data_IF_324710559464
#
_entry.id   IF_324710559464
#
_cell.length_a   1.000
_cell.length_b   1.000
_cell.length_c   1.000
_cell.angle_alpha   90.00
_cell.angle_beta   90.00
_cell.angle_gamma   90.00
#
_symmetry.space_group_name_H-M   'P 1'
#
loop_
_entity.id
_entity.type
_entity.pdbx_description
1 polymer ?
#
# COMPACT_ATOMS: atom_id res chain seq x y z
N UNK A 1 20.70 17.52 6.46
CA UNK A 1 20.31 16.92 5.77
C UNK A 1 19.47 16.41 5.81
N UNK A 2 18.83 15.78 4.75
CA UNK A 2 17.52 15.40 4.67
C UNK A 2 17.68 13.78 3.74
N UNK A 3 18.04 12.65 4.64
CA UNK A 3 18.18 11.46 3.78
C UNK A 3 17.16 10.98 3.21
N UNK A 4 16.16 11.06 3.61
CA UNK A 4 14.62 10.86 2.85
C UNK A 4 14.28 11.03 1.86
N UNK A 5 14.75 12.67 1.78
CA UNK A 5 14.47 13.34 0.22
C UNK A 5 15.30 12.50 -0.95
N UNK A 6 16.87 12.64 -0.42
CA UNK A 6 18.10 11.54 -1.02
C UNK A 6 17.74 10.59 -1.70
N UNK A 7 17.25 9.78 -0.80
CA UNK A 7 16.95 8.00 -1.04
C UNK A 7 15.23 8.21 -2.46
N UNK A 8 14.57 9.41 -2.02
CA UNK A 8 13.33 9.27 -2.91
C UNK A 8 13.84 10.20 -4.06
N UNK A 9 14.78 11.24 -4.11
CA UNK A 9 15.01 11.99 -5.81
C UNK A 9 16.23 11.35 -6.19
N UNK A 10 17.23 11.08 -5.57
CA UNK A 10 18.70 10.88 -6.26
C UNK A 10 19.11 12.04 -5.67
N UNK A 11 19.06 13.25 -5.48
CA UNK A 11 19.46 14.58 -5.35
C UNK A 11 20.23 14.67 -4.44
N UNK A 12 21.53 14.67 -4.75
CA UNK A 12 22.95 14.15 -3.75
C UNK A 12 22.85 15.88 -2.85
N UNK A 13 22.48 17.09 -3.06
CA UNK A 13 22.28 17.87 -2.35
C UNK A 13 21.94 17.85 -0.81
N UNK A 14 20.86 17.35 -0.45
CA UNK A 14 20.18 16.41 0.08
C UNK A 14 21.30 15.49 1.11
N UNK A 15 22.33 15.32 0.53
CA UNK A 15 23.40 14.48 0.67
C UNK A 15 24.96 14.91 1.53
N UNK A 16 24.90 15.78 2.24
CA UNK A 16 26.39 16.39 2.62
C UNK A 16 27.79 15.45 2.49
N UNK A 17 28.53 15.24 2.20
CA UNK A 17 29.64 14.45 2.68
C UNK A 17 30.31 15.04 3.47
N UNK A 18 30.45 13.72 4.66
CA UNK A 18 31.14 13.74 6.02
C UNK A 18 32.54 14.19 5.85
N UNK A 19 32.75 14.81 7.26
CA UNK A 19 34.18 15.00 7.92
C UNK A 19 34.94 14.22 8.75
N UNK A 20 35.84 14.25 9.28
CA UNK A 20 36.73 13.55 9.76
C UNK A 20 36.19 14.45 11.54
N UNK A 21 35.73 12.93 12.27
CA UNK A 21 35.26 13.27 13.56
C UNK A 21 33.29 13.59 13.78
N UNK A 22 32.99 13.32 12.43
CA UNK A 22 31.17 14.03 12.18
C UNK A 22 30.80 12.36 13.09
N UNK A 23 29.57 12.57 13.40
CA UNK A 23 28.94 11.35 14.07
C UNK A 23 27.47 11.33 12.87
N UNK A 24 27.02 10.29 12.77
CA UNK A 24 25.55 10.50 11.98
C UNK A 24 24.91 9.43 13.05
N UNK A 25 23.78 10.48 13.69
CA UNK A 25 23.26 9.45 14.65
C UNK A 25 21.85 9.36 13.84
N UNK A 26 21.19 8.07 13.57
CA UNK A 26 20.06 8.15 13.38
C UNK A 26 19.31 7.04 14.07
N UNK A 27 18.24 7.87 15.10
CA UNK A 27 17.38 7.78 16.49
C UNK A 27 16.94 6.04 15.91
N UNK A 28 16.58 5.17 16.59
CA UNK A 28 15.61 3.84 16.28
C UNK A 28 14.53 4.31 16.68
N UNK A 29 13.41 4.00 15.58
CA UNK A 29 12.50 4.01 16.10
C UNK A 29 11.47 3.52 17.04
N UNK A 30 11.62 4.27 18.09
CA UNK A 30 10.32 3.88 19.12
C UNK A 30 8.85 4.02 18.73
N UNK A 31 8.11 2.86 18.10
CA UNK A 31 7.36 3.19 18.21
C UNK A 31 5.91 3.40 19.34
N UNK A 32 6.25 3.05 20.22
CA UNK A 32 5.26 3.25 21.57
C UNK A 32 4.81 4.22 21.78
N UNK A 33 5.08 5.34 21.59
CA UNK A 33 4.16 6.85 21.40
C UNK A 33 3.83 7.70 20.09
N UNK A 34 3.25 7.84 19.37
CA UNK A 34 2.48 8.88 18.86
C UNK A 34 2.81 8.82 17.63
N UNK A 35 3.03 7.53 16.90
CA UNK A 35 2.75 7.35 15.01
C UNK A 35 1.43 7.45 14.88
N UNK A 36 1.23 7.54 13.31
CA UNK A 36 0.08 7.30 12.65
C UNK A 36 0.81 5.99 11.71
N UNK A 37 -0.16 5.07 11.28
CA UNK A 37 0.56 3.78 10.03
C UNK A 37 -0.40 4.35 9.30
N UNK A 38 0.40 4.25 7.76
CA UNK A 38 0.34 4.44 6.40
C UNK A 38 0.52 3.12 5.96
N UNK A 39 -0.43 2.66 4.85
CA UNK A 39 -0.30 1.52 4.08
C UNK A 39 -0.90 1.70 3.09
N UNK A 40 -0.83 0.61 2.36
CA UNK A 40 -1.71 0.39 0.72
C UNK A 40 -0.97 1.24 -0.34
N UNK A 41 -1.62 0.96 -1.41
CA UNK A 41 -1.06 1.90 -2.71
C UNK A 41 -0.12 3.18 -2.33
N UNK A 42 0.68 2.83 -1.50
CA UNK A 42 1.85 4.25 -1.48
C UNK A 42 3.51 3.29 -1.67
N UNK A 43 4.71 4.50 -2.11
CA UNK A 43 5.59 4.24 -2.18
C UNK A 43 6.71 3.58 -0.68
N UNK A 44 5.80 3.73 -0.20
CA UNK A 44 6.68 3.45 1.52
C UNK A 44 5.75 3.55 2.44
N UNK A 45 5.28 2.04 3.03
CA UNK A 45 4.44 1.79 3.82
C UNK A 45 5.31 1.86 4.91
N UNK A 46 4.40 2.09 6.06
CA UNK A 46 5.12 2.13 7.49
C UNK A 46 4.06 3.01 8.85
N UNK A 47 5.09 3.44 9.24
CA UNK A 47 4.66 4.03 10.69
C UNK A 47 5.00 5.60 10.13
N UNK A 48 4.78 6.98 10.24
CA UNK A 48 4.78 7.87 9.98
C UNK A 48 4.84 8.84 11.45
N UNK A 49 5.94 9.69 11.60
CA UNK A 49 5.86 10.23 12.73
C UNK A 49 4.94 12.19 12.38
N UNK A 50 4.20 11.85 13.58
CA UNK A 50 3.12 13.08 13.40
C UNK A 50 3.33 14.62 14.05
N UNK A 51 3.26 15.84 13.29
CA UNK A 51 3.11 17.06 13.87
C UNK A 51 2.14 17.47 13.90
N UNK A 52 1.95 18.51 14.85
CA UNK A 52 0.65 19.03 15.19
C UNK A 52 0.16 19.97 13.78
N UNK A 53 -1.17 19.51 13.43
CA UNK A 53 -1.81 19.44 12.23
C UNK A 53 -1.65 19.10 10.81
N UNK A 54 -0.90 18.24 11.49
CA UNK A 54 -0.80 16.98 9.89
C UNK A 54 -2.01 16.55 9.49
N UNK A 55 -2.27 16.33 8.43
CA UNK A 55 -3.50 15.61 8.17
C UNK A 55 -3.38 14.08 7.16
N UNK A 56 -4.51 13.56 6.80
CA UNK A 56 -4.32 12.38 6.51
C UNK A 56 -3.56 12.59 4.75
N UNK A 57 -3.97 13.26 4.02
CA UNK A 57 -3.48 13.69 2.75
C UNK A 57 -1.91 13.87 3.12
N UNK A 58 -1.07 15.19 3.95
CA UNK A 58 0.11 15.18 4.28
C UNK A 58 1.20 13.83 4.16
N UNK A 59 0.64 12.88 4.98
CA UNK A 59 0.84 11.35 5.54
C UNK A 59 0.65 10.71 3.85
N UNK A 60 -0.28 10.94 3.49
CA UNK A 60 -0.36 9.97 2.23
C UNK A 60 0.49 10.62 1.08
N UNK A 61 0.95 11.98 1.40
CA UNK A 61 2.14 12.57 0.42
C UNK A 61 3.23 12.18 0.54
N UNK A 62 3.80 11.98 1.86
CA UNK A 62 5.11 11.81 2.52
C UNK A 62 5.28 10.51 2.32
N UNK A 63 4.34 9.42 2.26
CA UNK A 63 4.09 8.46 1.66
C UNK A 63 4.35 7.61 0.84
N UNK A 64 4.07 8.34 -0.25
CA UNK A 64 4.08 8.70 -2.24
C UNK A 64 2.67 8.06 -2.59
N UNK A 65 1.57 8.43 -1.71
CA UNK A 65 0.49 8.18 -2.48
C UNK A 65 -0.03 8.89 -3.61
N UNK A 66 -0.61 7.88 -4.54
CA UNK A 66 -1.17 8.93 -5.72
C UNK A 66 -1.94 10.21 -5.98
N UNK A 67 -1.89 11.20 -6.64
CA UNK A 67 -2.89 12.60 -6.59
C UNK A 67 -4.27 12.25 -6.60
N UNK A 68 -4.60 10.97 -6.90
CA UNK A 68 -6.09 10.81 -7.27
C UNK A 68 -6.30 9.89 -6.48
N UNK A 69 -6.03 9.01 -5.27
CA UNK A 69 -5.47 7.87 -4.23
C UNK A 69 -7.42 7.82 -3.52
N UNK A 70 -7.54 7.30 -3.34
CA UNK A 70 -8.63 7.30 -2.17
C UNK A 70 -8.29 6.94 -0.76
N UNK A 71 -8.89 7.82 0.17
CA UNK A 71 -7.91 7.17 1.57
C UNK A 71 -9.26 6.50 2.62
N UNK A 72 -8.83 5.65 3.23
CA UNK A 72 -9.10 4.75 4.22
C UNK A 72 -9.16 5.59 5.17
N UNK A 73 -9.52 6.29 6.05
CA UNK A 73 -8.91 6.50 7.44
C UNK A 73 -9.66 5.36 8.57
N UNK A 74 -8.91 5.68 9.55
CA UNK A 74 -9.26 4.45 10.51
C UNK A 74 -8.63 5.36 11.85
N UNK A 75 -9.41 6.23 12.97
CA UNK A 75 -8.98 6.74 14.17
C UNK A 75 -8.83 5.63 14.81
N UNK A 76 -7.98 5.95 16.11
CA UNK A 76 -7.65 5.15 17.15
C UNK A 76 -8.79 4.78 17.83
N UNK A 77 -9.46 3.58 17.59
CA UNK A 77 -10.57 3.20 18.06
C UNK A 77 -11.98 3.48 18.00
N UNK A 78 -12.30 4.18 16.63
CA UNK A 78 -13.26 4.38 16.24
C UNK A 78 -13.06 3.86 14.49
N UNK A 79 -14.57 3.60 14.31
CA UNK A 79 -15.16 3.12 13.00
C UNK A 79 -14.02 3.69 11.79
N UNK A 80 -13.99 2.66 10.83
CA UNK A 80 -13.11 3.26 9.41
C UNK A 80 -13.83 4.11 8.46
N UNK A 81 -13.47 5.23 8.05
CA UNK A 81 -14.02 6.04 7.15
C UNK A 81 -13.49 6.51 5.93
N UNK A 82 -14.28 5.71 4.79
CA UNK A 82 -13.33 6.29 3.24
C UNK A 82 -13.46 8.18 2.92
N UNK A 83 -12.48 8.54 2.61
CA UNK A 83 -12.25 10.07 2.57
C UNK A 83 -11.69 10.26 1.02
N UNK A 84 -12.30 11.29 0.22
CA UNK A 84 -11.22 11.69 -0.93
C UNK A 84 -10.38 12.69 -0.36
N UNK A 85 -9.75 12.95 -1.47
CA UNK A 85 -8.30 13.60 -1.51
C UNK A 85 -8.87 14.69 -0.44
N UNK A 86 -10.01 15.82 -1.23
CA UNK A 86 -10.39 16.83 -0.19
C UNK A 86 -10.85 17.16 0.76
N UNK A 87 -11.56 15.83 1.64
CA UNK A 87 -11.72 15.22 2.73
C UNK A 87 -10.28 15.17 3.46
N UNK A 88 -9.50 14.19 2.96
CA UNK A 88 -7.76 13.78 3.67
C UNK A 88 -6.96 14.87 3.93
N UNK A 89 -7.36 16.38 3.11
CA UNK A 89 -6.37 17.36 3.47
C UNK A 89 -6.87 18.31 4.27
N UNK A 90 -8.29 17.88 4.57
CA UNK A 90 -8.94 18.89 6.24
C UNK A 90 -8.86 17.56 7.31
N UNK A 91 -8.28 16.42 6.93
CA UNK A 91 -8.72 15.48 8.10
C UNK A 91 -7.23 15.18 9.11
N UNK A 92 -7.58 16.14 9.73
CA UNK A 92 -6.20 16.20 11.38
C UNK A 92 -5.78 14.43 11.24
N UNK A 93 -4.76 14.07 11.46
CA UNK A 93 -3.98 12.83 11.74
C UNK A 93 -3.93 12.60 13.14
N UNK A 94 -4.10 11.83 14.33
CA UNK A 94 -3.75 11.44 15.41
C UNK A 94 -2.85 10.33 15.79
N UNK A 95 -2.45 9.97 16.94
CA UNK A 95 -1.67 8.78 17.08
C UNK A 95 -2.17 7.62 17.50
N UNK A 96 -1.91 6.66 16.72
CA UNK A 96 -2.00 5.06 16.02
C UNK A 96 -3.40 5.47 15.53
N UNK A 97 -3.41 6.19 14.85
CA UNK A 97 -4.65 5.93 13.67
C UNK A 97 -3.94 5.55 12.33
N UNK A 98 -4.54 4.70 11.96
CA UNK A 98 -4.80 3.76 10.29
C UNK A 98 -5.02 4.97 8.95
N UNK A 99 -4.06 4.64 8.26
CA UNK A 99 -4.51 5.36 6.92
C UNK A 99 -4.29 4.39 5.80
N UNK A 100 -4.80 3.57 5.13
CA UNK A 100 -4.87 2.89 4.08
C UNK A 100 -5.10 3.39 2.76
N UNK A 101 -4.39 3.69 1.97
CA UNK A 101 -4.30 4.22 0.75
C UNK A 101 -5.20 2.83 -0.28
N UNK A 102 -6.21 3.27 -0.42
CA UNK A 102 -6.81 2.14 -1.50
C UNK A 102 -5.98 2.94 -2.90
N UNK A 103 -6.20 1.78 -3.41
CA UNK A 103 -5.32 1.41 -5.41
C UNK A 103 -6.14 2.12 -5.88
N UNK A 104 -5.53 3.38 -6.41
CA UNK A 104 -6.51 4.65 -7.07
C UNK A 104 -7.03 3.47 -8.16
N UNK A 105 -6.72 2.33 -8.75
CA UNK A 105 -7.37 1.67 -10.21
C UNK A 105 -8.02 0.75 -9.35
N UNK A 106 -9.92 0.89 -9.58
CA UNK A 106 -10.47 -0.23 -8.95
C UNK A 106 -10.43 -1.36 -9.34
N UNK A 107 -10.04 -1.43 -10.28
CA UNK A 107 -9.96 -2.46 -11.67
C UNK A 107 -8.51 -3.21 -11.05
N UNK A 108 -7.49 -2.74 -10.15
CA UNK A 108 -6.23 -3.93 -9.35
C UNK A 108 -6.48 -4.57 -8.39
N UNK A 109 -6.49 -5.73 -8.90
CA UNK A 109 -6.74 -7.05 -7.74
C UNK A 109 -5.33 -7.85 -7.99
N UNK A 110 -5.85 -9.01 -7.57
CA UNK A 110 -4.86 -10.39 -7.19
C UNK A 110 -5.44 -11.65 -8.06
N UNK A 111 -4.72 -12.32 -8.07
CA UNK A 111 -5.13 -13.61 -9.16
C UNK A 111 -4.10 -14.48 -8.69
N UNK A 112 -4.51 -15.76 -8.61
CA UNK A 112 -3.43 -17.48 -7.79
C UNK A 112 -3.00 -17.63 -9.34
N UNK A 113 -1.84 -18.04 -10.13
CA UNK A 113 -1.29 -18.96 -11.25
C UNK A 113 -0.83 -20.30 -10.34
N UNK A 114 -1.54 -21.35 -10.31
CA UNK A 114 -1.44 -22.65 -9.53
C UNK A 114 -1.21 -23.94 -10.94
N UNK A 115 -0.52 -24.78 -10.20
CA UNK A 115 -0.47 -26.25 -11.17
C UNK A 115 0.63 -26.46 -11.76
N UNK A 116 0.84 -26.63 -13.25
CA UNK A 116 1.71 -26.85 -13.68
C UNK A 116 1.72 -25.77 -15.05
N UNK A 117 2.60 -24.87 -13.98
CA UNK A 117 2.84 -23.04 -14.79
C UNK A 117 4.42 -23.04 -14.39
N UNK A 118 5.14 -22.39 -14.80
CA UNK A 118 6.66 -22.27 -14.39
C UNK A 118 7.08 -21.68 -13.29
N UNK A 119 5.93 -20.02 -12.73
CA UNK A 119 6.29 -19.91 -11.45
C UNK A 119 4.83 -19.78 -10.95
N UNK A 120 4.42 -20.92 -10.11
CA UNK A 120 3.13 -20.31 -9.01
C UNK A 120 3.25 -19.08 -8.02
N UNK A 121 2.15 -18.62 -8.09
CA UNK A 121 1.97 -17.68 -7.44
C UNK A 121 0.69 -16.81 -7.43
N UNK A 122 0.82 -15.90 -6.50
CA UNK A 122 -0.14 -14.52 -6.72
C UNK A 122 0.42 -13.52 -7.70
N UNK A 123 -0.16 -13.17 -8.51
CA UNK A 123 0.16 -11.80 -9.67
C UNK A 123 -0.62 -11.05 -9.54
N UNK A 124 -0.29 -9.84 -9.30
CA UNK A 124 -1.23 -8.51 -9.48
C UNK A 124 -1.85 -8.43 -11.31
N UNK A 125 -3.29 -8.26 -11.22
CA UNK A 125 -3.62 -8.35 -11.90
C UNK A 125 -4.74 -7.06 -12.54
N UNK A 126 -5.55 -6.96 -13.06
CA UNK A 126 -6.67 -5.48 -13.73
C UNK A 126 -7.59 -6.13 -13.87
N UNK A 127 -8.83 -6.30 -12.84
CA UNK A 127 -10.47 -6.85 -13.22
C UNK A 127 -10.54 -6.28 -14.74
N UNK A 128 -11.46 -7.38 -15.36
CA UNK A 128 -11.98 -7.06 -16.49
C UNK A 128 -10.93 -6.50 -17.20
N UNK A 129 -9.39 -6.44 -17.12
CA UNK A 129 -8.24 -6.14 -18.44
C UNK A 129 -7.73 -7.68 -18.62
N UNK A 130 -7.40 -8.27 -17.34
CA UNK A 130 -5.82 -8.93 -17.26
C UNK A 130 -6.68 -10.55 -17.74
N UNK A 131 -6.22 -10.99 -18.93
CA UNK A 131 -6.81 -12.30 -19.24
C UNK A 131 -5.69 -13.72 -18.58
N UNK A 132 -6.79 -14.35 -18.87
CA UNK A 132 -6.01 -15.79 -18.12
C UNK A 132 -4.45 -16.11 -19.07
N UNK A 133 -4.52 -15.60 -20.21
CA UNK A 133 -3.00 -15.70 -20.78
C UNK A 133 -1.98 -14.68 -20.51
N UNK A 134 -2.55 -13.42 -20.49
CA UNK A 134 -1.29 -12.94 -19.72
C UNK A 134 -1.16 -13.24 -18.47
N UNK A 135 -1.82 -14.16 -17.79
CA UNK A 135 -1.52 -14.05 -16.33
C UNK A 135 -0.33 -15.53 -16.48
N UNK A 136 -0.72 -16.27 -17.45
CA UNK A 136 -0.13 -17.60 -17.57
C UNK A 136 1.66 -16.93 -18.43
N UNK A 137 1.77 -15.99 -19.20
CA UNK A 137 2.81 -15.04 -19.54
C UNK A 137 3.55 -14.41 -18.37
N UNK A 138 3.05 -13.73 -17.86
CA UNK A 138 3.75 -13.17 -16.28
C UNK A 138 4.30 -14.37 -15.97
N UNK A 139 3.60 -15.70 -15.38
CA UNK A 139 4.05 -16.76 -15.05
C UNK A 139 4.66 -17.49 -15.34
N UNK A 140 5.65 -16.93 -16.57
CA UNK A 140 6.95 -17.77 -16.90
C UNK A 140 6.06 -18.76 -18.17
N UNK A 141 4.85 -19.22 -18.13
CA UNK A 141 4.45 -20.13 -19.43
C UNK A 141 4.04 -21.40 -18.63
N UNK A 142 3.38 -21.93 -19.61
CA UNK A 142 2.84 -23.81 -19.00
C UNK A 142 4.17 -24.52 -19.15
N UNK A 143 4.25 -25.40 -18.32
CA UNK A 143 5.41 -26.05 -17.93
C UNK A 143 5.21 -27.50 -18.88
N UNK A 144 6.26 -28.56 -19.15
CA UNK A 144 5.82 -29.18 -20.67
C UNK A 144 4.88 -30.27 -20.13
N UNK A 145 4.49 -30.37 -19.13
CA UNK A 145 3.30 -31.59 -18.54
C UNK A 145 2.18 -30.72 -18.55
N UNK A 146 1.90 -30.03 -18.64
CA UNK A 146 0.31 -28.86 -18.43
C UNK A 146 0.02 -29.26 -19.23
N UNK A 147 -1.73 -29.15 -19.14
CA UNK A 147 -2.29 -29.90 -19.75
C UNK A 147 -3.73 -28.90 -19.96
N UNK A 148 -3.32 -28.24 -20.97
CA UNK A 148 -4.33 -27.05 -21.34
C UNK A 148 -5.65 -27.19 -21.49
N UNK A 149 -6.18 -28.08 -21.78
CA UNK A 149 -7.40 -28.45 -22.11
C UNK A 149 -7.91 -28.71 -20.78
N UNK A 150 -7.88 -28.78 -19.36
CA UNK A 150 -8.07 -29.10 -18.30
C UNK A 150 -8.37 -28.44 -17.55
N UNK A 151 -7.56 -27.08 -18.09
CA UNK A 151 -7.62 -25.74 -16.93
C UNK A 151 -9.09 -25.38 -16.49
N UNK A 152 -9.37 -24.76 -15.43
CA UNK A 152 -10.50 -24.19 -15.21
C UNK A 152 -9.93 -22.73 -14.39
N UNK A 153 -11.71 -22.10 -14.37
CA UNK A 153 -11.08 -20.63 -13.87
C UNK A 153 -12.20 -20.84 -12.33
N UNK A 154 -11.45 -20.54 -11.13
CA UNK A 154 -12.00 -20.21 -9.82
C UNK A 154 -12.23 -19.14 -9.84
N UNK A 155 -13.25 -18.34 -9.77
CA UNK A 155 -14.07 -17.17 -9.14
C UNK A 155 -14.58 -17.24 -7.49
N UNK A 156 -13.92 -17.46 -6.08
CA UNK A 156 -14.04 -16.79 -5.38
C UNK A 156 -15.04 -15.53 -5.62
N UNK A 157 -16.12 -15.00 -5.26
CA UNK A 157 -16.38 -13.63 -5.03
C UNK A 157 -15.56 -13.34 -4.09
N UNK A 158 -15.53 -11.70 -4.38
CA UNK A 158 -14.46 -10.76 -3.34
C UNK A 158 -15.29 -11.13 -2.09
N UNK A 159 -15.05 -11.26 -0.63
CA UNK A 159 -15.99 -11.01 -0.13
C UNK A 159 -16.52 -9.45 0.16
N UNK A 160 -17.08 -8.96 -0.01
CA UNK A 160 -17.51 -7.35 0.44
C UNK A 160 -16.81 -7.14 1.64
N UNK A 161 -15.53 -5.90 1.43
CA UNK A 161 -15.01 -5.24 2.34
C UNK A 161 -15.92 -5.78 3.68
N UNK A 162 -15.16 -6.11 5.03
CA UNK A 162 -15.64 -6.31 6.06
C UNK A 162 -16.24 -5.34 6.80
N UNK A 163 -17.72 -4.99 6.29
CA UNK A 163 -18.37 -3.95 6.91
C UNK A 163 -19.96 -4.26 6.84
N UNK A 164 -20.07 -5.42 7.65
CA UNK A 164 -21.42 -5.83 8.84
C UNK A 164 -21.01 -7.03 9.41
N UNK A 165 -20.56 -6.59 10.59
CA UNK A 165 -20.95 -7.56 12.13
C UNK A 165 -22.13 -6.61 12.57
N UNK A 166 -23.32 -5.90 12.02
CA UNK A 166 -24.56 -5.83 12.56
C UNK A 166 -24.75 -6.69 13.90
N UNK A 167 -25.11 -6.11 14.61
CA UNK A 167 -25.61 -7.03 16.39
C UNK A 167 -26.59 -8.16 16.14
N UNK A 168 -26.51 -9.12 16.17
CA UNK A 168 -27.69 -9.93 16.68
C UNK A 168 -27.80 -10.18 18.34
N UNK A 169 -29.32 -10.08 19.18
CA UNK A 169 -29.68 -9.82 20.30
C UNK A 169 -29.85 -11.12 20.53
#
# INVERSE_FOLDING_TARGET
MDITRYFATGDTRFNPYLRDGDRVMLPAFAPRREGAFVSGAVLRPGVYDLRDGDTVADLGAVAGAPENAQFRFQPAGGAPRTLTVAEAARQPVGPRDQIAVADADPLAGAAAAEGAIAYPGVYPVRSGETTVGALVELAGGLTPDALPRAAYLERTAAAPDSAEVADLQ
#
